data_IF_241945386833
#
_entry.id   IF_241945386833
#
_cell.length_a   1.000
_cell.length_b   1.000
_cell.length_c   1.000
_cell.angle_alpha   90.00
_cell.angle_beta   90.00
_cell.angle_gamma   90.00
#
_symmetry.space_group_name_H-M   'P 1'
#
loop_
_entity.id
_entity.type
_entity.pdbx_description
1 polymer ?
#
# COMPACT_ATOMS: atom_id res chain seq x y z
N UNK A 1 14.64 -20.91 4.00
CA UNK A 1 14.03 -22.16 4.51
C UNK A 1 12.87 -21.85 5.17
N UNK A 2 11.95 -22.94 4.86
CA UNK A 2 10.25 -22.78 5.46
C UNK A 2 10.40 -22.80 6.83
N UNK A 3 9.44 -21.72 7.23
CA UNK A 3 8.89 -22.19 8.68
C UNK A 3 7.74 -22.56 9.15
N UNK A 4 7.61 -24.10 9.42
CA UNK A 4 6.61 -24.98 9.46
C UNK A 4 5.34 -24.62 10.72
N UNK A 5 6.09 -23.46 11.54
CA UNK A 5 4.99 -23.51 12.86
C UNK A 5 3.84 -22.80 12.18
N UNK A 6 4.34 -21.32 11.81
CA UNK A 6 2.93 -20.38 11.58
C UNK A 6 2.60 -21.45 10.23
N UNK A 7 2.84 -21.76 9.03
CA UNK A 7 2.61 -22.71 8.07
C UNK A 7 0.92 -23.90 8.80
N UNK A 8 1.38 -24.73 9.34
CA UNK A 8 1.09 -25.72 10.01
C UNK A 8 -0.44 -24.76 10.95
N UNK A 9 -0.13 -24.19 12.19
CA UNK A 9 -1.03 -23.11 12.52
C UNK A 9 -2.63 -23.04 11.31
N UNK A 10 -1.61 -21.82 10.78
CA UNK A 10 -2.56 -20.89 9.72
C UNK A 10 -3.59 -21.91 9.02
N UNK A 11 -3.24 -22.82 8.28
CA UNK A 11 -3.90 -23.74 7.86
C UNK A 11 -5.15 -24.77 8.24
N UNK A 12 -4.25 -25.23 9.54
CA UNK A 12 -4.85 -25.79 10.51
C UNK A 12 -6.59 -25.23 11.08
N UNK A 13 -6.23 -24.39 11.96
CA UNK A 13 -7.19 -23.43 12.31
C UNK A 13 -8.15 -22.87 11.04
N UNK A 14 -7.91 -22.95 10.06
CA UNK A 14 -8.47 -22.42 8.73
C UNK A 14 -9.28 -23.41 8.23
N UNK A 15 -8.39 -24.48 8.27
CA UNK A 15 -9.06 -25.86 7.83
C UNK A 15 -10.73 -25.97 8.96
N UNK A 16 -10.28 -26.21 10.02
CA UNK A 16 -11.41 -25.83 10.96
C UNK A 16 -12.41 -25.19 11.14
N UNK A 17 -12.29 -23.81 10.90
CA UNK A 17 -13.09 -22.86 10.66
C UNK A 17 -13.92 -23.35 9.33
N UNK A 18 -13.15 -23.25 8.20
CA UNK A 18 -14.20 -23.60 7.16
C UNK A 18 -15.29 -24.81 7.80
N UNK A 19 -15.15 -25.68 8.12
CA UNK A 19 -15.92 -26.48 8.54
C UNK A 19 -16.79 -26.61 9.57
N UNK A 20 -16.56 -25.74 11.16
CA UNK A 20 -16.88 -25.39 12.19
C UNK A 20 -17.85 -24.74 11.73
N UNK A 21 -17.52 -23.68 11.08
CA UNK A 21 -18.57 -22.07 11.43
C UNK A 21 -19.60 -22.40 10.86
N UNK A 22 -20.13 -23.04 9.35
CA UNK A 22 -21.47 -23.21 8.98
C UNK A 22 -22.12 -24.09 9.65
N UNK A 23 -21.67 -25.26 10.28
CA UNK A 23 -22.16 -26.32 10.86
C UNK A 23 -22.71 -25.75 12.21
N UNK A 24 -21.52 -24.71 13.11
CA UNK A 24 -22.25 -24.10 14.41
C UNK A 24 -23.09 -23.28 13.40
N UNK A 25 -23.66 -22.25 12.80
CA UNK A 25 -24.21 -21.76 12.44
C UNK A 25 -25.70 -21.59 12.01
N UNK A 26 -25.83 -23.77 11.62
CA UNK A 26 -26.92 -24.31 11.09
C UNK A 26 -27.47 -25.33 12.60
N UNK A 27 -26.59 -24.82 13.51
CA UNK A 27 -27.41 -25.93 14.26
C UNK A 27 -27.06 -25.24 15.50
N UNK A 28 -26.08 -24.30 16.12
CA UNK A 28 -25.75 -23.86 17.70
C UNK A 28 -26.48 -22.86 18.19
N UNK A 29 -26.92 -21.86 16.93
CA UNK A 29 -28.00 -21.10 16.89
C UNK A 29 -27.35 -19.79 17.79
N UNK A 30 -26.26 -19.31 17.70
CA UNK A 30 -25.56 -18.10 18.37
C UNK A 30 -26.19 -16.99 18.86
N UNK A 31 -26.17 -16.58 20.07
CA UNK A 31 -26.85 -15.47 20.74
C UNK A 31 -26.66 -13.89 20.44
N UNK A 32 -26.87 -12.85 20.00
CA UNK A 32 -26.69 -11.79 19.34
C UNK A 32 -25.46 -11.68 20.73
N UNK A 33 -25.30 -11.62 21.62
CA UNK A 33 -24.68 -11.23 22.92
C UNK A 33 -23.28 -12.01 22.34
N UNK A 34 -23.06 -13.22 21.72
CA UNK A 34 -21.93 -13.64 21.27
C UNK A 34 -21.29 -13.48 20.52
N UNK A 35 -22.26 -12.65 19.40
CA UNK A 35 -22.14 -11.94 17.95
C UNK A 35 -21.58 -10.49 18.56
N UNK A 36 -22.09 -9.51 19.79
CA UNK A 36 -21.61 -8.53 20.03
C UNK A 36 -20.12 -9.06 20.53
N UNK A 37 -19.84 -9.41 21.48
CA UNK A 37 -18.50 -9.78 22.07
C UNK A 37 -17.61 -9.92 21.52
N UNK A 38 -18.19 -10.87 20.57
CA UNK A 38 -17.08 -10.99 19.40
C UNK A 38 -16.66 -10.03 18.25
N UNK A 39 -17.71 -9.27 17.94
CA UNK A 39 -17.28 -7.88 17.20
C UNK A 39 -16.84 -7.31 17.80
N UNK A 40 -16.98 -6.62 19.09
CA UNK A 40 -16.05 -5.89 19.95
C UNK A 40 -14.98 -5.91 20.41
N UNK A 41 -14.54 -7.53 20.19
CA UNK A 41 -13.18 -8.81 20.46
C UNK A 41 -12.59 -7.73 19.13
N UNK A 42 -13.02 -8.03 17.91
CA UNK A 42 -12.68 -8.06 16.50
C UNK A 42 -11.88 -6.82 16.82
N UNK A 43 -12.66 -5.72 16.59
CA UNK A 43 -12.01 -3.96 16.92
C UNK A 43 -11.26 -3.78 18.11
N UNK A 44 -11.28 -4.10 18.70
CA UNK A 44 -10.08 -3.94 20.32
C UNK A 44 -8.92 -4.60 19.85
N UNK A 45 -8.85 -5.81 19.14
CA UNK A 45 -7.52 -6.84 19.14
C UNK A 45 -7.18 -5.58 17.85
N UNK A 46 -8.13 -5.54 16.94
CA UNK A 46 -7.38 -4.52 15.49
C UNK A 46 -6.77 -3.36 15.77
N UNK A 47 -7.37 -2.72 16.61
CA UNK A 47 -7.23 -1.46 17.59
C UNK A 47 -5.90 -1.57 18.04
N UNK A 48 -5.56 -2.54 18.70
CA UNK A 48 -4.24 -3.03 19.77
C UNK A 48 -3.10 -2.92 18.44
N UNK A 49 -2.91 -3.71 17.48
CA UNK A 49 -2.06 -3.80 16.28
C UNK A 49 -1.86 -2.50 15.70
N UNK A 50 -3.02 -1.47 15.69
CA UNK A 50 -2.79 -0.01 14.69
C UNK A 50 -2.42 0.91 15.94
N UNK A 51 -2.68 1.33 16.91
CA UNK A 51 -2.96 1.43 18.42
C UNK A 51 -1.09 1.00 18.49
N UNK A 52 -1.06 -0.01 19.08
CA UNK A 52 0.05 -0.41 19.98
C UNK A 52 1.53 -0.96 18.68
N UNK A 53 1.53 -1.75 18.15
CA UNK A 53 2.68 -2.47 17.08
C UNK A 53 3.03 -1.05 16.53
N UNK A 54 1.94 -0.82 15.69
CA UNK A 54 2.22 0.28 14.52
C UNK A 54 2.59 1.83 15.00
N UNK A 55 1.61 2.02 15.80
CA UNK A 55 1.66 3.91 15.82
C UNK A 55 2.70 4.02 16.85
N UNK A 56 2.37 3.51 18.32
CA UNK A 56 3.13 3.28 19.36
C UNK A 56 4.41 3.26 19.26
N UNK A 57 4.78 1.59 18.88
CA UNK A 57 6.10 0.99 19.08
C UNK A 57 6.60 0.87 17.42
N UNK A 58 6.29 0.80 16.61
CA UNK A 58 6.89 0.82 15.06
C UNK A 58 7.19 2.25 15.22
N UNK A 59 6.69 3.46 14.76
CA UNK A 59 6.80 4.56 14.60
C UNK A 59 7.22 5.84 15.35
N UNK A 60 6.69 5.52 16.84
CA UNK A 60 7.02 6.33 18.51
C UNK A 60 6.21 7.76 17.94
N UNK A 61 4.82 7.35 17.22
CA UNK A 61 4.12 8.35 17.03
C UNK A 61 3.62 9.45 17.93
N UNK A 62 3.68 8.83 19.34
CA UNK A 62 3.21 9.41 20.78
C UNK A 62 3.53 8.58 21.32
N UNK A 63 3.78 9.04 23.13
CA UNK A 63 3.85 7.93 23.82
C UNK A 63 2.60 8.21 24.98
N UNK A 64 2.72 7.05 25.80
CA UNK A 64 1.55 6.75 26.46
C UNK A 64 2.40 6.27 28.45
N UNK A 65 0.73 5.91 28.84
CA UNK A 65 1.44 5.55 30.27
C UNK A 65 1.69 3.69 29.96
N UNK A 66 2.17 2.92 31.31
CA UNK A 66 2.51 1.93 31.48
C UNK A 66 1.03 0.94 31.28
N UNK A 67 -0.07 1.37 31.99
CA UNK A 67 -0.81 0.65 31.83
C UNK A 67 -1.46 0.57 30.42
N UNK A 68 -1.80 1.83 29.45
CA UNK A 68 -1.99 1.71 28.58
C UNK A 68 -1.14 0.28 27.45
N UNK A 69 -0.21 0.80 27.57
CA UNK A 69 0.78 -0.27 27.25
C UNK A 69 0.73 -1.49 27.64
N UNK A 70 0.38 -1.87 28.30
CA UNK A 70 0.26 -3.47 28.81
C UNK A 70 -1.17 -3.99 28.34
N UNK A 71 -2.10 -3.26 28.56
CA UNK A 71 -3.46 -3.56 28.36
C UNK A 71 -3.46 -3.63 26.22
N UNK A 72 -2.48 -2.79 25.85
CA UNK A 72 -2.46 -2.72 24.24
C UNK A 72 -1.71 -4.00 23.91
N UNK A 73 -0.81 -4.39 24.88
CA UNK A 73 0.16 -5.71 24.91
C UNK A 73 -0.57 -6.99 24.70
N UNK A 74 -1.50 -7.04 25.75
CA UNK A 74 -2.40 -8.28 26.02
C UNK A 74 -3.24 -8.38 25.16
N UNK A 75 -4.24 -7.47 24.65
CA UNK A 75 -4.93 -7.34 23.76
C UNK A 75 -4.26 -7.87 22.05
N UNK A 76 -2.93 -7.15 21.68
CA UNK A 76 -2.14 -7.15 20.76
C UNK A 76 -1.85 -9.00 20.56
N UNK A 77 -1.55 -9.64 21.84
CA UNK A 77 -1.38 -10.89 22.00
C UNK A 77 -2.36 -11.72 21.53
N UNK A 78 -3.55 -11.07 21.62
CA UNK A 78 -4.76 -12.00 21.16
C UNK A 78 -4.94 -12.05 19.26
N UNK A 79 -3.80 -11.76 18.91
CA UNK A 79 -3.95 -11.45 17.02
C UNK A 79 -3.81 -12.60 16.38
N UNK A 80 -2.47 -13.16 17.59
CA UNK A 80 -1.50 -14.31 17.05
C UNK A 80 -0.54 -14.04 15.95
N UNK A 81 -0.08 -12.13 15.78
CA UNK A 81 1.17 -11.98 15.14
C UNK A 81 2.39 -11.34 15.81
N UNK A 82 2.50 -12.18 16.89
CA UNK A 82 3.80 -12.45 17.36
C UNK A 82 3.96 -11.10 18.12
N UNK A 83 5.41 -10.89 18.53
CA UNK A 83 5.79 -9.71 19.92
C UNK A 83 5.89 -8.54 18.91
N UNK A 84 5.13 -7.36 19.68
CA UNK A 84 6.14 -6.06 19.90
C UNK A 84 7.07 -5.81 18.96
N UNK A 85 8.04 -6.24 19.70
CA UNK A 85 9.41 -6.15 19.30
C UNK A 85 9.84 -6.65 18.06
N UNK A 86 9.07 -7.63 17.42
CA UNK A 86 9.47 -8.36 16.34
C UNK A 86 8.32 -7.87 15.76
N UNK A 87 7.68 -7.46 15.47
CA UNK A 87 6.73 -7.18 14.84
C UNK A 87 7.05 -5.75 14.24
N UNK A 88 7.36 -5.04 15.44
CA UNK A 88 8.35 -2.94 15.06
C UNK A 88 9.21 -3.95 14.45
N UNK A 89 10.17 -4.59 14.20
CA UNK A 89 11.58 -4.85 13.66
C UNK A 89 11.07 -5.03 11.95
N UNK A 90 10.19 -6.37 11.82
CA UNK A 90 9.82 -6.31 10.29
C UNK A 90 9.16 -4.86 9.95
N UNK A 91 8.48 -4.61 10.63
CA UNK A 91 7.36 -3.48 9.75
C UNK A 91 8.22 -2.22 9.49
N UNK A 92 9.34 -1.40 10.90
CA UNK A 92 11.16 -0.63 10.38
C UNK A 92 11.30 -1.02 9.17
N UNK A 93 11.64 -2.13 9.12
CA UNK A 93 12.81 -2.51 7.90
C UNK A 93 11.49 -2.48 6.75
N UNK A 94 10.41 -2.62 6.60
CA UNK A 94 9.38 -2.67 5.52
C UNK A 94 9.54 -1.12 5.16
N UNK A 95 9.29 0.01 6.31
CA UNK A 95 9.03 1.14 5.59
C UNK A 95 10.73 2.23 5.15
N UNK A 96 11.57 0.71 5.75
CA UNK A 96 13.40 1.54 5.50
C UNK A 96 13.89 0.99 3.73
N UNK A 97 12.76 0.02 3.82
CA UNK A 97 12.67 -0.84 2.49
C UNK A 97 11.87 -1.36 1.32
N UNK A 98 10.85 -0.39 1.29
CA UNK A 98 9.73 -0.66 0.93
C UNK A 98 9.94 -0.83 -0.91
N UNK A 99 9.48 -1.59 -1.11
CA UNK A 99 9.13 -2.45 -2.17
C UNK A 99 10.43 -2.99 -3.01
N UNK A 100 11.75 -2.72 -2.39
CA UNK A 100 12.52 -3.25 -2.44
C UNK A 100 13.05 -5.13 -2.03
N UNK A 101 13.83 -6.05 -2.29
CA UNK A 101 14.22 -7.18 -2.13
C UNK A 101 14.07 -7.47 -0.65
N UNK A 102 14.58 -6.37 0.47
CA UNK A 102 14.94 -6.06 1.93
C UNK A 102 13.67 -6.01 2.27
N UNK A 103 12.71 -5.73 1.26
CA UNK A 103 11.03 -5.10 2.06
C UNK A 103 10.75 -7.35 2.82
N UNK A 104 10.54 -7.15 3.93
CA UNK A 104 9.99 -8.95 4.41
C UNK A 104 8.78 -9.29 3.82
N UNK A 105 7.69 -8.05 3.20
CA UNK A 105 6.48 -8.72 2.65
C UNK A 105 6.19 -7.72 1.73
N UNK A 106 7.42 -7.64 0.69
CA UNK A 106 7.02 -7.09 -0.49
C UNK A 106 6.37 -6.92 -1.58
N UNK A 107 5.37 -5.73 -2.01
CA UNK A 107 4.55 -6.03 -2.87
C UNK A 107 4.99 -6.96 -4.33
N UNK A 108 6.03 -6.26 -4.58
CA UNK A 108 6.80 -6.36 -5.86
C UNK A 108 6.99 -7.95 -6.04
N UNK A 109 6.66 -9.04 -5.17
CA UNK A 109 6.86 -10.32 -5.12
C UNK A 109 5.31 -10.79 -5.67
N UNK A 110 4.55 -10.49 -5.49
CA UNK A 110 3.24 -10.39 -5.84
C UNK A 110 2.47 -10.26 -4.53
N UNK A 111 0.92 -9.76 -4.73
CA UNK A 111 -0.02 -9.70 -3.77
C UNK A 111 -0.17 -10.93 -3.13
N UNK A 112 -0.48 -12.16 -3.27
CA UNK A 112 -0.50 -13.26 -2.38
C UNK A 112 0.74 -13.44 -1.49
N UNK A 113 2.27 -12.94 -2.25
CA UNK A 113 2.80 -12.76 -1.25
C UNK A 113 2.92 -11.96 -0.04
N UNK A 114 2.80 -10.96 -0.74
CA UNK A 114 2.65 -9.68 0.62
C UNK A 114 1.53 -9.87 1.35
N UNK A 115 0.38 -10.61 1.09
CA UNK A 115 -0.64 -11.03 1.59
C UNK A 115 -0.16 -11.91 2.75
N UNK A 116 0.09 -12.80 2.63
CA UNK A 116 0.62 -14.38 3.52
C UNK A 116 1.37 -15.23 3.45
N UNK A 117 2.32 -15.33 2.19
CA UNK A 117 2.64 -16.20 1.87
C UNK A 117 4.63 -15.65 2.62
N UNK A 118 4.80 -14.80 2.60
CA UNK A 118 5.89 -14.68 3.19
C UNK A 118 5.64 -14.78 4.22
N UNK A 119 5.03 -14.94 5.36
CA UNK A 119 4.86 -16.06 6.41
C UNK A 119 5.54 -17.70 6.25
N UNK A 120 5.58 -17.91 5.43
CA UNK A 120 6.36 -19.67 5.26
C UNK A 120 7.90 -19.33 5.53
N UNK A 121 8.46 -18.25 5.36
CA UNK A 121 9.70 -17.92 5.43
C UNK A 121 10.13 -17.56 6.65
N UNK A 122 11.56 -18.62 7.21
CA UNK A 122 11.98 -18.51 8.24
C UNK A 122 12.15 -16.61 8.91
N UNK A 123 12.04 -16.20 9.74
CA UNK A 123 12.12 -14.58 9.85
C UNK A 123 14.04 -15.07 10.33
N UNK A 124 13.96 -13.66 9.31
CA UNK A 124 15.68 -13.18 9.54
C UNK A 124 16.09 -12.88 11.22
N UNK A 125 17.02 -12.97 11.92
CA UNK A 125 17.53 -12.24 13.37
C UNK A 125 16.83 -10.85 12.77
N UNK A 126 16.58 -10.83 14.43
CA UNK A 126 16.39 -9.10 14.86
C UNK A 126 17.85 -8.34 15.14
N UNK A 127 18.20 -7.24 14.30
CA UNK A 127 19.18 -6.62 14.38
C UNK A 127 18.91 -5.33 15.57
N UNK A 128 19.44 -5.21 16.99
CA UNK A 128 19.47 -4.43 18.02
C UNK A 128 19.28 -2.88 17.77
N UNK A 129 19.89 -2.52 16.67
CA UNK A 129 19.89 -1.35 16.19
C UNK A 129 18.70 -0.55 15.66
N UNK A 130 17.96 -1.53 14.73
CA UNK A 130 16.58 -1.66 14.70
C UNK A 130 15.76 -1.21 15.62
N UNK A 131 15.51 -1.62 16.75
CA UNK A 131 15.12 -2.06 18.04
C UNK A 131 15.03 -1.46 19.02
N UNK A 132 16.28 -0.28 19.29
CA UNK A 132 17.09 -0.40 20.87
C UNK A 132 16.02 0.28 21.75
N UNK A 133 15.26 1.05 20.82
CA UNK A 133 14.24 1.76 22.18
C UNK A 133 13.23 0.60 22.77
N UNK A 134 13.19 -0.32 21.95
CA UNK A 134 12.05 -1.38 22.55
C UNK A 134 12.59 -2.54 23.12
N UNK A 135 13.67 -2.54 23.03
CA UNK A 135 14.70 -3.67 23.79
C UNK A 135 14.84 -2.86 25.52
N UNK A 136 14.59 -1.69 25.43
CA UNK A 136 14.64 -0.98 26.59
C UNK A 136 13.25 -0.81 27.54
N UNK A 137 12.34 -1.10 27.04
CA UNK A 137 10.86 -1.06 27.80
C UNK A 137 10.82 -2.61 28.42
N UNK A 138 10.31 -2.92 29.36
CA UNK A 138 10.51 -4.23 30.00
C UNK A 138 9.41 -4.75 29.62
N UNK A 139 8.23 -4.11 29.29
CA UNK A 139 7.20 -4.96 28.90
C UNK A 139 6.88 -4.95 27.76
N UNK A 140 7.60 -4.60 26.50
CA UNK A 140 7.62 -5.58 25.74
C UNK A 140 8.88 -6.01 25.45
N UNK A 141 9.64 -5.96 26.38
CA UNK A 141 10.49 -7.60 26.49
C UNK A 141 9.71 -8.51 27.34
N UNK A 142 9.28 -8.41 28.13
CA UNK A 142 8.75 -9.42 28.97
C UNK A 142 7.83 -10.32 27.67
N UNK A 143 6.76 -9.57 26.80
CA UNK A 143 5.91 -10.15 26.00
C UNK A 143 6.97 -10.79 24.99
N UNK A 144 8.02 -10.07 24.43
CA UNK A 144 8.96 -10.78 23.54
C UNK A 144 9.32 -12.24 24.48
N UNK A 145 10.02 -12.01 25.44
CA UNK A 145 10.41 -13.70 26.09
C UNK A 145 9.31 -14.48 26.04
N UNK A 146 8.37 -14.24 26.44
CA UNK A 146 6.67 -15.32 26.65
C UNK A 146 5.73 -15.12 25.70
N UNK A 147 6.46 -14.32 24.24
CA UNK A 147 5.36 -14.42 23.43
C UNK A 147 4.40 -15.35 23.18
N UNK A 148 4.77 -16.89 22.66
CA UNK A 148 4.02 -17.58 22.54
C UNK A 148 2.79 -17.94 24.09
N UNK A 149 3.65 -18.22 25.25
CA UNK A 149 2.62 -18.29 25.99
C UNK A 149 1.81 -16.89 26.60
N UNK A 150 1.95 -15.85 26.22
CA UNK A 150 1.10 -14.36 26.03
C UNK A 150 -0.28 -14.50 24.96
N UNK A 151 0.47 -15.20 23.37
CA UNK A 151 -0.65 -15.43 23.17
C UNK A 151 -1.75 -16.66 22.68
N UNK A 152 -1.19 -17.66 23.55
CA UNK A 152 -1.90 -18.98 24.23
C UNK A 152 -3.12 -18.49 25.14
N UNK A 153 -2.62 -18.14 26.58
CA UNK A 153 -2.90 -18.28 27.67
C UNK A 153 -3.99 -16.92 27.51
N UNK A 154 -4.24 -15.83 26.53
CA UNK A 154 -5.18 -14.45 26.26
C UNK A 154 -5.92 -14.91 25.40
N UNK A 155 -5.39 -15.63 24.93
CA UNK A 155 -6.87 -16.14 23.95
C UNK A 155 -7.40 -17.66 24.41
N UNK A 156 -6.53 -18.13 25.53
CA UNK A 156 -7.71 -19.32 26.08
C UNK A 156 -8.56 -18.56 27.20
N UNK A 157 -8.00 -17.26 27.70
CA UNK A 157 -8.68 -16.65 28.91
C UNK A 157 -9.89 -15.99 28.59
N UNK A 158 -9.70 -15.13 27.38
CA UNK A 158 -10.30 -14.28 26.71
C UNK A 158 -11.89 -14.95 26.05
N UNK A 159 -11.37 -16.39 25.94
CA UNK A 159 -12.69 -17.16 25.04
C UNK A 159 -13.16 -18.17 26.00
N UNK A 160 -12.82 -18.37 27.53
CA UNK A 160 -13.14 -19.17 28.13
C UNK A 160 -14.08 -17.86 29.23
N UNK A 161 -13.78 -16.92 28.93
CA UNK A 161 -14.69 -15.57 29.91
C UNK A 161 -15.28 -15.27 29.07
N UNK A 162 -15.83 -15.01 27.66
CA UNK A 162 -16.72 -15.10 26.64
C UNK A 162 -18.14 -15.83 26.93
N UNK A 163 -17.48 -17.77 26.85
CA UNK A 163 -18.05 -18.71 26.97
C UNK A 163 -19.14 -18.65 28.04
N UNK A 164 -18.19 -18.21 29.36
CA UNK A 164 -18.93 -17.96 30.45
C UNK A 164 -20.01 -17.12 30.41
N UNK A 165 -19.66 -15.74 30.02
CA UNK A 165 -21.00 -14.73 29.82
C UNK A 165 -22.05 -15.23 29.33
N UNK A 166 -21.72 -15.94 28.03
CA UNK A 166 -22.50 -16.60 26.56
C UNK A 166 -23.35 -17.92 27.00
N UNK A 167 -22.63 -18.45 27.71
CA UNK A 167 -23.19 -19.71 28.32
C UNK A 167 -22.60 -20.84 27.10
N UNK A 168 -21.61 -20.56 26.03
CA UNK A 168 -21.56 -20.98 24.90
C UNK A 168 -20.21 -21.10 24.58
N UNK A 169 -19.93 -22.07 25.05
CA UNK A 169 -18.27 -22.63 25.02
C UNK A 169 -17.75 -23.04 23.22
N UNK A 170 -18.50 -23.57 22.71
CA UNK A 170 -18.34 -24.00 21.03
C UNK A 170 -18.16 -22.58 20.48
N UNK A 171 -19.52 -21.80 20.62
CA UNK A 171 -19.87 -20.73 19.90
C UNK A 171 -18.21 -19.81 20.72
N UNK A 172 -18.23 -19.81 21.42
CA UNK A 172 -17.11 -18.42 21.75
C UNK A 172 -15.67 -19.11 21.03
N UNK A 173 -15.49 -20.41 20.81
CA UNK A 173 -14.45 -21.03 20.35
C UNK A 173 -14.46 -21.03 18.84
N UNK A 174 -15.14 -20.92 18.10
CA UNK A 174 -15.61 -21.33 16.90
C UNK A 174 -15.65 -19.46 16.53
N UNK A 175 -16.56 -18.62 17.26
CA UNK A 175 -16.68 -17.28 16.60
C UNK A 175 -15.46 -16.44 17.47
N UNK A 176 -14.96 -15.99 18.81
CA UNK A 176 -14.49 -15.65 19.41
C UNK A 176 -12.81 -15.56 19.37
N UNK A 177 -12.48 -16.76 19.20
CA UNK A 177 -11.12 -17.51 18.82
C UNK A 177 -11.12 -17.41 17.09
N UNK A 178 -11.65 -18.46 16.83
CA UNK A 178 -11.57 -18.67 15.31
C UNK A 178 -11.67 -17.71 13.96
N UNK A 179 -12.97 -17.19 14.37
CA UNK A 179 -13.36 -16.24 13.01
C UNK A 179 -12.94 -14.89 13.36
N UNK A 180 -12.88 -14.57 14.77
CA UNK A 180 -12.90 -12.96 14.73
C UNK A 180 -10.73 -13.03 14.33
N UNK A 181 -10.20 -14.02 14.57
CA UNK A 181 -8.92 -14.45 14.61
C UNK A 181 -8.26 -14.22 12.92
N UNK A 182 -9.14 -15.07 12.35
CA UNK A 182 -9.31 -14.99 10.28
C UNK A 182 -9.23 -13.64 10.09
N UNK A 183 -10.79 -12.89 10.91
CA UNK A 183 -10.68 -11.25 10.22
C UNK A 183 -9.79 -10.64 10.41
N UNK A 184 -9.13 -10.55 11.66
CA UNK A 184 -8.16 -10.06 11.66
C UNK A 184 -7.15 -10.00 11.41
N UNK A 185 -6.27 -11.31 11.18
CA UNK A 185 -5.51 -11.89 10.03
C UNK A 185 -5.52 -10.96 8.66
N UNK A 186 -6.83 -11.42 7.81
CA UNK A 186 -6.80 -10.98 6.89
C UNK A 186 -6.87 -9.27 6.70
N UNK A 187 -7.96 -8.78 7.83
CA UNK A 187 -7.66 -6.99 7.95
C UNK A 187 -5.92 -6.53 7.74
N UNK A 188 -5.54 -6.70 8.72
CA UNK A 188 -4.37 -6.49 8.57
C UNK A 188 -3.14 -6.81 7.48
N UNK A 189 -3.46 -8.18 7.03
CA UNK A 189 -2.79 -8.39 5.62
C UNK A 189 -3.15 -7.56 4.51
N UNK A 190 -4.50 -7.34 4.39
CA UNK A 190 -4.77 -6.40 3.19
C UNK A 190 -4.10 -5.03 3.58
N UNK A 191 -3.29 -4.30 4.72
CA UNK A 191 -2.21 -3.64 4.38
C UNK A 191 -1.14 -3.74 3.31
N UNK A 192 -0.68 -4.94 3.70
CA UNK A 192 1.03 -5.11 2.81
C UNK A 192 0.35 -5.22 1.70
N UNK A 193 -1.00 -5.56 1.25
CA UNK A 193 -1.68 -6.08 -0.52
C UNK A 193 -2.38 -5.18 -0.78
N UNK A 194 -3.81 -5.06 -0.39
CA UNK A 194 -4.46 -3.73 -1.04
C UNK A 194 -3.91 -3.01 -1.28
N UNK A 195 -3.48 -2.56 0.23
CA UNK A 195 -2.65 -0.64 0.67
C UNK A 195 -2.06 -0.62 -0.46
N UNK A 196 -1.18 -1.49 -1.14
CA UNK A 196 -0.10 -1.40 -2.47
C UNK A 196 -0.81 -1.22 -3.86
N UNK A 197 -1.76 -1.83 -4.01
CA UNK A 197 -2.52 -2.25 -4.95
C UNK A 197 -3.33 -1.74 -5.76
N UNK A 198 -4.26 -1.09 -4.92
CA UNK A 198 -6.11 -0.29 -5.19
C UNK A 198 -6.03 0.86 -4.48
N UNK A 199 -5.51 2.21 -4.91
CA UNK A 199 -6.30 3.30 -3.93
C UNK A 199 -5.84 4.08 -5.07
N UNK A 200 -5.16 5.64 -4.44
CA UNK A 200 -4.97 6.76 -5.35
C UNK A 200 -2.82 7.00 -4.25
N UNK A 201 -2.35 7.53 -5.03
CA UNK A 201 -0.82 8.46 -4.27
C UNK A 201 -0.78 9.51 -4.60
N UNK A 202 -1.50 10.41 -3.70
CA UNK A 202 -1.51 11.92 -3.60
C UNK A 202 -0.34 12.19 -2.90
N UNK A 203 0.21 11.66 -2.53
CA UNK A 203 1.85 12.09 -1.58
C UNK A 203 2.82 11.71 -2.17
N UNK A 204 3.02 11.10 -2.28
CA UNK A 204 4.38 10.03 -2.96
C UNK A 204 3.76 8.72 -3.69
N UNK A 205 4.54 9.42 -4.98
CA UNK A 205 4.64 8.02 -6.19
C UNK A 205 6.36 7.11 -6.17
N UNK A 206 6.51 7.57 -5.53
CA UNK A 206 8.52 6.84 -5.55
C UNK A 206 8.04 5.74 -4.86
N UNK A 207 6.82 5.05 -4.23
CA UNK A 207 6.86 3.80 -3.82
C UNK A 207 5.40 3.41 -4.33
N UNK A 208 4.48 2.22 -4.21
CA UNK A 208 4.01 1.01 -4.65
C UNK A 208 2.25 1.65 -3.15
N UNK A 209 2.47 2.03 -1.90
CA UNK A 209 1.62 2.80 -1.02
C UNK A 209 0.65 3.43 -1.52
N UNK A 210 -0.92 2.94 -1.64
CA UNK A 210 -1.69 3.88 -2.13
C UNK A 210 -3.04 4.14 -0.97
N UNK A 211 -3.66 5.19 -0.79
CA UNK A 211 -4.97 5.61 -0.24
C UNK A 211 -6.13 5.06 -0.54
N UNK A 212 -6.85 4.29 0.46
CA UNK A 212 -8.32 4.02 -0.14
C UNK A 212 -9.03 4.00 1.49
N UNK A 213 -9.95 4.83 1.28
CA UNK A 213 -11.61 4.88 2.42
C UNK A 213 -11.77 3.60 2.40
N UNK A 214 -11.98 2.45 1.25
CA UNK A 214 -12.83 1.29 2.20
C UNK A 214 -11.82 0.34 2.57
N UNK A 215 -10.31 0.30 2.24
CA UNK A 215 -9.13 -0.38 2.92
C UNK A 215 -9.32 0.31 4.64
N UNK A 216 -9.72 1.15 4.60
CA UNK A 216 -9.44 2.05 5.37
C UNK A 216 -10.54 2.05 6.79
N UNK A 217 -11.97 1.18 6.11
CA UNK A 217 -12.62 0.70 7.14
C UNK A 217 -12.15 -0.84 7.28
N UNK A 218 -11.92 -1.46 6.51
CA UNK A 218 -11.86 -2.93 6.57
C UNK A 218 -10.20 -3.21 7.85
N UNK A 219 -9.12 -1.80 7.77
CA UNK A 219 -8.33 -2.23 8.79
C UNK A 219 -8.13 -0.99 9.32
N UNK A 220 -9.16 -0.91 10.48
CA UNK A 220 -9.14 -0.13 11.73
C UNK A 220 -8.56 1.31 11.39
N UNK A 221 -8.25 1.77 10.06
CA UNK A 221 -8.15 3.54 9.86
C UNK A 221 -6.62 3.26 9.04
N UNK A 222 -6.33 1.88 8.78
CA UNK A 222 -4.60 2.04 8.04
C UNK A 222 -4.77 2.30 6.67
N UNK A 223 -6.10 2.36 5.72
CA UNK A 223 -6.28 2.34 4.08
C UNK A 223 -5.46 3.62 3.92
N UNK A 224 -4.88 4.75 4.81
CA UNK A 224 -4.51 5.86 4.06
C UNK A 224 -3.00 5.31 3.78
N UNK A 225 -2.83 4.82 3.19
CA UNK A 225 -0.96 3.91 3.67
C UNK A 225 -0.31 4.68 2.84
N UNK A 226 -0.63 5.86 1.32
CA UNK A 226 0.58 6.26 0.89
C UNK A 226 0.45 7.58 2.02
N UNK A 227 -0.25 8.17 2.36
CA UNK A 227 0.27 9.30 3.20
C UNK A 227 1.32 8.88 4.57
N UNK A 228 0.48 7.29 5.07
CA UNK A 228 1.32 6.93 6.12
C UNK A 228 2.53 6.41 5.66
N UNK A 229 3.31 6.09 4.46
CA UNK A 229 4.70 5.58 4.16
C UNK A 229 5.30 7.44 3.68
N UNK A 230 4.61 8.18 3.47
CA UNK A 230 5.72 9.38 3.55
C UNK A 230 5.72 9.94 4.78
N UNK A 231 4.78 9.63 5.46
CA UNK A 231 4.74 10.72 7.23
C UNK A 231 4.38 9.72 7.97
N UNK A 232 5.14 8.85 8.28
CA UNK A 232 5.02 7.44 9.01
C UNK A 232 5.44 7.68 10.40
N UNK A 233 5.76 8.97 10.98
CA UNK A 233 5.82 9.63 12.65
C UNK A 233 4.83 10.14 12.46
N UNK A 234 3.57 10.75 11.77
CA UNK A 234 2.63 11.07 12.39
C UNK A 234 1.84 9.81 13.06
N UNK A 235 1.05 10.61 14.05
CA UNK A 235 0.31 9.42 14.61
C UNK A 235 -1.36 8.95 14.01
N UNK A 236 -1.86 10.08 12.93
CA UNK A 236 -2.67 9.98 12.00
C UNK A 236 -1.94 9.23 10.82
N UNK A 237 -3.04 8.29 10.18
CA UNK A 237 -3.20 7.72 9.07
C UNK A 237 -3.96 8.77 7.93
N UNK A 238 -5.02 8.94 8.71
CA UNK A 238 -6.14 9.93 8.13
C UNK A 238 -5.57 11.17 8.29
N UNK A 239 -5.13 12.49 7.61
CA UNK A 239 -5.14 14.04 8.55
C UNK A 239 -6.32 14.63 8.47
N UNK A 240 -7.45 14.38 7.00
CA UNK A 240 -8.86 15.21 7.57
C UNK A 240 -9.48 14.43 8.73
N UNK A 241 -10.60 15.16 9.30
CA UNK A 241 -10.76 14.72 10.73
C UNK A 241 -11.94 13.95 10.28
N UNK A 242 -13.09 13.59 9.03
CA UNK A 242 -13.82 12.99 8.27
C UNK A 242 -13.65 11.49 8.05
N UNK A 243 -11.66 11.78 7.74
CA UNK A 243 -11.35 10.26 7.31
C UNK A 243 -11.35 9.03 8.20
N UNK A 244 -11.84 8.06 8.01
CA UNK A 244 -12.05 6.70 8.97
C UNK A 244 -10.53 6.52 9.63
N UNK A 245 -10.37 6.87 10.94
CA UNK A 245 -9.33 6.74 11.17
C UNK A 245 -9.33 5.87 13.07
N UNK A 246 -10.18 5.53 13.43
CA UNK A 246 -10.30 4.61 14.74
C UNK A 246 -9.33 5.20 15.62
N UNK A 247 -8.07 4.80 15.46
CA UNK A 247 -6.79 4.75 16.31
C UNK A 247 -6.63 6.31 16.36
N UNK A 248 -6.56 7.29 15.09
CA UNK A 248 -6.81 8.42 15.63
C UNK A 248 -7.08 9.39 16.17
N UNK A 249 -8.81 8.70 16.63
CA UNK A 249 -9.79 9.33 17.64
C UNK A 249 -9.07 8.98 18.92
N UNK A 250 -8.75 7.41 19.26
CA UNK A 250 -8.32 6.82 20.40
C UNK A 250 -6.75 7.56 20.61
N UNK A 251 -6.02 7.83 20.10
CA UNK A 251 -4.93 8.66 20.99
C UNK A 251 -5.01 9.76 21.01
N UNK A 252 -5.91 10.88 20.45
CA UNK A 252 -6.49 12.18 20.42
C UNK A 252 -6.94 12.27 21.87
N UNK A 253 -8.04 11.48 22.13
CA UNK A 253 -8.82 11.45 23.21
C UNK A 253 -7.57 10.93 24.39
N UNK A 254 -7.21 10.33 24.45
CA UNK A 254 -6.22 9.68 25.75
C UNK A 254 -5.23 10.81 26.13
N UNK A 255 -5.17 11.59 24.65
CA UNK A 255 -3.91 13.03 24.80
C UNK A 255 -5.04 14.50 25.75
N UNK A 256 -6.40 14.22 25.40
CA UNK A 256 -6.97 15.18 26.17
C UNK A 256 -7.39 15.33 27.56
N UNK A 257 -7.06 13.18 27.77
CA UNK A 257 -7.31 12.53 29.21
C UNK A 257 -5.95 13.05 30.01
N UNK A 258 -4.86 13.21 29.22
CA UNK A 258 -3.30 13.23 29.81
C UNK A 258 -2.59 11.91 29.51
N UNK A 259 -3.71 11.12 29.60
CA UNK A 259 -3.02 9.56 29.08
C UNK A 259 -2.39 9.06 27.74
N UNK A 260 -1.86 10.00 26.91
CA UNK A 260 -0.61 10.16 25.73
C UNK A 260 -0.57 11.25 25.49
N UNK A 261 1.37 11.69 25.64
CA UNK A 261 1.57 12.85 25.21
C UNK A 261 2.98 12.45 24.11
N UNK A 262 2.81 13.93 23.68
CA UNK A 262 4.23 14.24 22.58
C UNK A 262 3.84 13.65 21.16
N UNK A 263 2.65 14.14 20.91
CA UNK A 263 1.64 13.36 19.64
C UNK A 263 2.35 14.18 18.44
N UNK A 264 3.40 13.16 17.21
CA UNK A 264 3.97 13.93 16.27
C UNK A 264 2.69 13.89 15.14
N UNK A 265 2.84 15.28 14.75
CA UNK A 265 1.66 15.63 14.04
C UNK A 265 2.11 16.59 12.60
N UNK A 266 2.41 16.11 11.47
CA UNK A 266 2.93 16.66 10.20
C UNK A 266 1.75 18.31 10.29
N UNK A 267 2.71 19.37 9.95
CA UNK A 267 2.05 20.31 9.66
C UNK A 267 1.10 20.35 8.45
N UNK A 268 -0.07 21.46 8.13
CA UNK A 268 -0.92 21.12 7.58
C UNK A 268 -0.45 21.96 5.77
N UNK A 269 0.48 22.53 6.01
CA UNK A 269 1.26 23.61 5.29
C UNK A 269 2.17 22.54 5.04
N UNK A 270 3.14 22.10 5.35
CA UNK A 270 4.16 21.04 4.94
C UNK A 270 3.40 19.46 4.17
N UNK A 271 2.06 19.40 4.20
CA UNK A 271 1.17 18.38 3.75
C UNK A 271 0.92 19.04 2.11
N UNK A 272 0.39 20.11 2.41
CA UNK A 272 0.34 20.76 0.97
C UNK A 272 1.33 20.99 0.29
N UNK A 273 2.68 21.47 0.64
CA UNK A 273 3.43 21.41 0.26
C UNK A 273 4.03 20.24 -0.89
N UNK A 274 4.14 19.30 0.10
CA UNK A 274 4.00 17.95 -0.63
C UNK A 274 3.41 17.52 -1.67
N UNK A 275 2.07 17.72 -1.57
CA UNK A 275 1.13 17.24 -2.74
C UNK A 275 1.35 18.64 -3.74
N UNK A 276 1.36 19.65 -3.50
CA UNK A 276 1.87 20.63 -4.98
C UNK A 276 2.99 20.13 -5.57
N UNK A 277 3.77 19.81 -4.46
CA UNK A 277 5.49 19.09 -5.24
C UNK A 277 4.95 18.15 -6.16
N UNK A 278 4.56 17.08 -5.64
CA UNK A 278 4.40 16.05 -6.36
C UNK A 278 3.35 15.96 -7.43
N UNK A 279 2.31 16.82 -7.52
CA UNK A 279 1.33 17.28 -8.85
C UNK A 279 2.11 18.29 -9.81
N UNK A 280 2.94 18.93 -9.33
CA UNK A 280 3.73 19.57 -10.43
C UNK A 280 4.66 19.02 -11.07
N UNK A 281 5.62 17.80 -10.30
CA UNK A 281 6.36 16.81 -10.83
C UNK A 281 5.38 15.95 -11.69
N UNK A 282 4.40 15.13 -11.61
CA UNK A 282 3.79 14.24 -11.95
C UNK A 282 2.65 15.29 -13.65
N UNK A 283 2.55 16.23 -13.46
CA UNK A 283 2.22 17.09 -14.52
C UNK A 283 3.11 17.47 -15.96
N UNK A 284 4.34 17.88 -15.04
CA UNK A 284 5.21 18.25 -15.98
C UNK A 284 6.37 16.95 -16.73
N UNK A 285 5.98 15.96 -16.14
CA UNK A 285 6.49 14.58 -16.56
C UNK A 285 5.29 14.16 -17.53
N UNK A 286 4.07 14.47 -17.34
CA UNK A 286 2.87 13.84 -18.25
C UNK A 286 3.28 14.46 -19.39
N UNK A 287 3.43 16.07 -19.32
CA UNK A 287 3.60 17.18 -20.34
C UNK A 287 4.57 16.41 -21.06
N UNK A 288 6.13 16.40 -20.69
CA UNK A 288 7.17 15.89 -21.08
C UNK A 288 7.41 14.78 -22.01
N UNK A 289 6.74 13.83 -21.45
CA UNK A 289 6.20 12.11 -22.11
C UNK A 289 5.84 12.85 -23.43
N UNK A 290 4.36 13.37 -23.17
CA UNK A 290 3.51 13.73 -24.17
C UNK A 290 4.05 14.36 -25.39
N UNK A 291 4.81 14.95 -24.78
CA UNK A 291 5.30 16.28 -26.00
C UNK A 291 6.48 16.03 -26.51
N UNK A 292 7.44 14.36 -26.22
CA UNK A 292 8.29 13.84 -26.76
C UNK A 292 7.73 12.62 -27.29
N UNK A 293 6.45 11.80 -26.90
CA UNK A 293 5.75 11.08 -28.00
C UNK A 293 5.21 11.97 -29.29
N UNK A 294 4.54 12.92 -28.96
CA UNK A 294 4.08 13.82 -30.40
C UNK A 294 5.41 14.34 -31.10
N UNK A 295 6.08 14.84 -30.90
CA UNK A 295 7.24 15.45 -31.32
C UNK A 295 8.62 14.08 -32.40
N UNK A 296 8.24 12.61 -31.39
CA UNK A 296 8.65 11.72 -32.66
C UNK A 296 7.83 10.95 -33.75
N UNK A 297 6.90 11.19 -32.99
CA UNK A 297 5.95 10.71 -34.30
C UNK A 297 5.77 11.58 -35.49
N UNK A 298 6.01 12.63 -35.38
CA UNK A 298 5.91 13.68 -36.44
C UNK A 298 6.96 13.84 -37.34
N UNK A 299 8.67 13.78 -35.99
CA UNK A 299 9.56 13.16 -36.98
C UNK A 299 10.39 11.89 -38.11
N UNK A 300 9.76 10.90 -37.31
CA UNK A 300 9.50 9.11 -37.92
C UNK A 300 8.71 9.56 -39.19
N UNK A 301 7.37 10.52 -39.35
CA UNK A 301 6.09 10.44 -40.47
C UNK A 301 7.21 11.53 -40.98
N UNK A 302 8.06 12.13 -40.78
CA UNK A 302 9.21 13.10 -41.46
C UNK A 302 9.63 12.28 -42.41
N UNK A 303 10.76 11.79 -41.73
CA UNK A 303 11.56 10.48 -42.18
C UNK A 303 11.20 9.75 -43.34
N UNK A 304 9.60 8.88 -42.79
CA UNK A 304 9.30 8.20 -43.85
C UNK A 304 8.97 8.59 -45.54
N UNK A 305 8.33 9.78 -44.92
CA UNK A 305 7.79 10.86 -46.58
C UNK A 305 9.16 11.16 -47.02
N UNK A 306 10.62 11.28 -46.29
CA UNK A 306 11.70 12.41 -46.70
C UNK A 306 12.16 10.87 -47.95
N UNK A 307 12.22 9.52 -46.70
CA UNK A 307 13.08 8.72 -47.68
C UNK A 307 12.02 7.80 -48.92
N UNK A 308 10.95 8.06 -48.44
CA UNK A 308 9.59 7.42 -49.88
C UNK A 308 9.90 8.80 -51.09
N UNK A 309 9.66 9.96 -50.63
CA UNK A 309 9.97 10.95 -51.76
C UNK A 309 11.34 10.35 -52.77
N UNK A 310 12.27 10.39 -51.99
CA UNK A 310 13.33 10.16 -52.55
C UNK A 310 13.48 8.78 -53.15
N UNK A 311 13.12 7.80 -52.91
CA UNK A 311 12.89 6.72 -54.06
C UNK A 311 11.91 7.01 -54.89
N UNK A 312 11.05 7.65 -54.84
CA UNK A 312 9.77 8.00 -55.71
C UNK A 312 10.81 8.90 -56.65
N UNK A 313 11.64 9.80 -56.62
CA UNK A 313 12.60 10.52 -57.52
C UNK A 313 13.60 10.10 -58.21
N UNK A 314 14.03 8.44 -57.43
CA UNK A 314 15.06 7.66 -58.13
C UNK A 314 14.47 7.34 -59.24
N UNK A 315 13.20 6.81 -58.58
CA UNK A 315 12.54 5.91 -59.79
C UNK A 315 12.25 6.59 -61.16
N UNK A 316 11.78 7.73 -60.64
CA UNK A 316 11.22 8.86 -61.85
C UNK A 316 12.67 8.76 -62.61
N UNK A 317 13.49 9.43 -62.22
CA UNK A 317 14.61 9.42 -63.13
C UNK A 317 15.18 8.41 -64.05
N UNK A 318 15.01 6.55 -63.14
CA UNK A 318 15.01 5.68 -63.78
C UNK A 318 14.37 5.97 -65.21
N UNK A 319 12.94 5.90 -64.85
CA UNK A 319 11.71 5.93 -65.83
C UNK A 319 11.70 7.18 -66.86
N UNK A 320 12.74 7.97 -66.98
CA UNK A 320 12.98 9.01 -67.88
C UNK A 320 14.13 8.53 -68.61
N UNK A 321 15.14 7.94 -68.07
CA UNK A 321 16.50 7.19 -68.76
C UNK A 321 15.83 6.38 -70.19
N UNK A 322 15.10 5.23 -69.06
CA UNK A 322 14.19 3.87 -69.73
C UNK A 322 13.55 4.33 -71.44
N UNK A 323 12.72 5.80 -71.01
CA UNK A 323 11.91 5.86 -72.40
C UNK A 323 10.72 5.17 -71.90
N UNK A 324 10.09 5.28 -70.87
CA UNK A 324 8.94 4.04 -70.23
C UNK A 324 7.87 5.12 -70.57
N UNK A 325 6.45 4.54 -70.86
CA UNK A 325 5.39 5.31 -71.04
C UNK A 325 4.89 6.67 -70.51
N UNK A 326 4.66 7.62 -70.89
CA UNK A 326 4.26 8.84 -70.83
C UNK A 326 3.10 9.03 -69.88
N UNK A 327 2.33 8.02 -69.76
CA UNK A 327 1.05 7.72 -68.37
C UNK A 327 1.93 7.32 -67.00
N UNK A 328 3.09 6.32 -67.03
CA UNK A 328 3.72 6.24 -66.40
C UNK A 328 4.36 7.15 -65.02
N UNK A 329 5.24 7.97 -66.01
CA UNK A 329 5.49 9.53 -65.74
C UNK A 329 4.75 9.86 -65.04
N UNK A 330 3.41 10.27 -65.69
CA UNK A 330 2.42 11.35 -65.30
C UNK A 330 1.96 10.55 -63.34
N UNK A 331 1.49 9.48 -63.52
CA UNK A 331 0.98 9.26 -62.37
C UNK A 331 1.89 9.10 -61.20
N UNK A 332 3.14 9.06 -61.56
CA UNK A 332 4.34 9.07 -60.38
C UNK A 332 4.50 10.77 -59.99
N UNK A 333 5.16 11.38 -60.99
CA UNK A 333 4.77 12.96 -61.14
C UNK A 333 3.55 13.96 -60.16
N UNK A 334 2.26 13.02 -60.16
CA UNK A 334 1.52 13.42 -59.18
C UNK A 334 1.22 12.60 -57.83
N UNK A 335 1.77 11.69 -57.93
CA UNK A 335 2.31 10.88 -56.10
C UNK A 335 3.08 11.27 -55.72
N UNK A 336 4.54 12.09 -56.25
CA UNK A 336 5.74 13.04 -55.60
C UNK A 336 4.74 14.09 -55.49
N UNK A 337 4.01 15.12 -55.85
CA UNK A 337 3.62 16.51 -55.97
C UNK A 337 2.59 16.14 -54.78
N UNK A 338 1.62 15.54 -54.32
CA UNK A 338 1.21 15.01 -53.56
C UNK A 338 1.80 15.12 -52.12
N UNK A 339 2.67 14.09 -52.02
CA UNK A 339 3.65 13.81 -50.76
C UNK A 339 4.35 14.27 -50.57
N UNK A 340 5.32 15.66 -51.20
CA UNK A 340 5.82 16.90 -51.09
C UNK A 340 4.58 17.94 -50.58
N UNK A 341 3.38 17.68 -50.77
CA UNK A 341 2.62 18.64 -49.80
C UNK A 341 2.34 17.98 -48.25
N UNK A 342 2.14 16.67 -48.26
CA UNK A 342 2.22 16.16 -46.91
C UNK A 342 3.74 16.46 -45.89
N UNK A 343 4.74 16.36 -46.76
CA UNK A 343 5.80 16.45 -46.33
C UNK A 343 6.17 17.59 -45.73
N UNK A 344 5.72 18.75 -46.67
CA UNK A 344 5.61 20.17 -46.14
C UNK A 344 5.25 20.42 -44.82
N UNK A 345 3.67 20.20 -45.11
CA UNK A 345 2.72 19.82 -43.92
C UNK A 345 3.38 20.08 -42.64
N UNK A 346 3.42 18.36 -42.80
CA UNK A 346 4.54 17.71 -41.50
C UNK A 346 5.62 18.50 -40.69
N UNK A 347 6.42 19.34 -41.79
CA UNK A 347 7.62 20.24 -41.20
C UNK A 347 7.48 21.21 -40.73
N UNK A 348 6.15 21.97 -41.20
CA UNK A 348 5.63 23.20 -40.57
C UNK A 348 4.79 22.66 -39.33
N UNK A 349 4.61 21.71 -39.28
CA UNK A 349 3.83 21.18 -37.82
C UNK A 349 5.04 20.68 -37.03
N UNK A 350 5.77 19.94 -37.34
CA UNK A 350 6.64 19.79 -36.43
C UNK A 350 7.79 21.30 -35.82
N UNK A 351 7.99 21.87 -36.76
CA UNK A 351 8.81 23.21 -36.54
C UNK A 351 7.69 24.00 -35.37
N UNK A 352 6.10 24.25 -35.83
CA UNK A 352 5.19 24.85 -34.71
C UNK A 352 5.51 24.41 -33.63
N UNK A 353 5.50 22.98 -33.49
CA UNK A 353 5.91 21.86 -32.24
C UNK A 353 6.28 22.52 -31.60
N UNK A 354 7.83 22.57 -31.92
CA UNK A 354 8.97 22.90 -31.34
C UNK A 354 9.53 24.35 -30.95
N UNK A 355 8.98 25.35 -31.58
CA UNK A 355 9.09 26.98 -31.42
C UNK A 355 8.22 27.45 -30.67
N UNK A 356 6.62 26.52 -30.27
CA UNK A 356 5.92 27.51 -29.64
C UNK A 356 6.30 27.33 -27.93
N UNK A 357 6.99 26.39 -27.53
CA UNK A 357 7.50 26.23 -26.27
C UNK A 357 8.86 26.96 -25.95
N UNK A 358 9.47 27.78 -26.83
CA UNK A 358 10.91 28.27 -26.39
C UNK A 358 9.73 29.80 -25.37
N UNK A 359 10.20 29.62 -24.51
CA UNK A 359 9.98 30.87 -23.47
C UNK A 359 9.83 32.28 -24.41
N UNK A 360 9.03 32.92 -24.25
CA UNK A 360 9.01 34.68 -24.60
C UNK A 360 10.19 34.57 -23.81
N UNK A 361 11.37 34.99 -24.32
CA UNK A 361 12.47 36.23 -23.16
C UNK A 361 12.00 36.82 -22.44
N UNK A 362 12.04 36.52 -21.44
CA UNK A 362 11.45 37.49 -20.21
C UNK A 362 12.68 38.47 -20.02
N UNK A 363 12.89 39.75 -20.57
CA UNK A 363 13.41 40.45 -20.99
C UNK A 363 13.56 40.83 -19.14
N UNK A 364 14.66 41.35 -18.51
CA UNK A 364 14.51 41.47 -17.34
C UNK A 364 14.51 42.90 -16.96
#
# INVERSE_FOLDING_TARGET
MINWAPVLFLTIYQAILLVALPLYLIFGHPTLTLFTLTFVLFWVTGTAITFGYHRLFSHRAFKTNPLIETLTLFFASLTFQGSALRWSYEHRLHHAHVDTEKDPYSITKGFWFAHCLWLINKPKPIEPTVVADLMKNPRVMFQHRHAKSCMILSNVFTTLLIAYFTQDLLGAFILTFGLRLFCVHHCTWFINSLAHTWGSQHFCTEHTAVDNFIISLLTFGEGYHNYHHTYARDYRNGTRWYQFDPTKWIIWTLSKCGLATNLRRVSPELISKKIIHERTHLILDQFESRFNAATKELADHLDTLSNHLSDQLTRLNALKQSLSPSREIRVLRRSIRLEMRAWKATLRALHYQLNRNLPLQTTE
#
